data_IF_865824168065
#
_entry.id   IF_865824168065
#
_cell.length_a   1.000
_cell.length_b   1.000
_cell.length_c   1.000
_cell.angle_alpha   90.00
_cell.angle_beta   90.00
_cell.angle_gamma   90.00
#
_symmetry.space_group_name_H-M   'P 1'
#
loop_
_entity.id
_entity.type
_entity.pdbx_description
1 polymer ?
#
# COMPACT_ATOMS: atom_id res chain seq x y z
N UNK A 1 -5.08 10.19 -5.73
CA UNK A 1 -6.64 10.11 -4.42
C UNK A 1 -7.02 8.66 -5.27
N UNK A 2 -7.28 8.66 -6.06
CA UNK A 2 -8.11 7.03 -6.20
C UNK A 2 -6.87 5.70 -6.60
N UNK A 3 -5.80 5.56 -6.84
CA UNK A 3 -4.51 4.56 -6.76
C UNK A 3 -4.50 4.73 -5.25
N UNK A 4 -4.41 5.34 -4.33
CA UNK A 4 -4.28 5.15 -2.70
C UNK A 4 -5.85 4.21 -1.87
N UNK A 5 -6.85 4.80 -2.73
CA UNK A 5 -7.78 4.55 -2.24
C UNK A 5 -8.00 2.63 -3.11
N UNK A 6 -7.78 2.50 -3.77
CA UNK A 6 -7.62 0.98 -5.05
C UNK A 6 -6.59 -0.25 -4.26
N UNK A 7 -5.29 0.66 -3.73
CA UNK A 7 -4.67 -0.22 -2.74
C UNK A 7 -5.10 -0.07 -1.54
N UNK A 8 -5.38 0.93 -0.69
CA UNK A 8 -6.06 0.33 0.54
C UNK A 8 -7.00 -0.67 0.38
N UNK A 9 -7.98 -0.68 -0.60
CA UNK A 9 -8.86 -1.98 -0.86
C UNK A 9 -7.98 -3.01 -1.18
N UNK A 10 -7.19 -3.44 -1.94
CA UNK A 10 -6.32 -4.37 -2.04
C UNK A 10 -5.88 -4.78 -0.86
N UNK A 11 -5.06 -3.85 0.03
CA UNK A 11 -4.07 -4.60 1.05
C UNK A 11 -5.38 -5.58 1.96
N UNK A 12 -7.08 -4.69 1.86
CA UNK A 12 -7.95 -5.28 2.88
C UNK A 12 -8.20 -6.26 1.96
N UNK A 13 -8.34 -6.95 1.00
CA UNK A 13 -9.09 -7.99 0.30
C UNK A 13 -7.98 -9.74 0.64
N UNK A 14 -6.50 -8.51 0.72
CA UNK A 14 -5.18 -9.74 0.64
C UNK A 14 -5.72 -10.33 2.10
N UNK A 15 -6.04 -9.18 3.10
CA UNK A 15 -6.29 -9.55 4.36
C UNK A 15 -7.14 -10.47 5.00
N UNK A 16 -8.23 -10.46 4.08
CA UNK A 16 -9.24 -11.19 4.37
C UNK A 16 -8.64 -12.26 3.30
N UNK A 17 -8.46 -12.75 2.79
CA UNK A 17 -7.82 -13.78 2.63
C UNK A 17 -6.70 -15.18 3.20
N UNK A 18 -6.37 -14.34 4.36
CA UNK A 18 -5.26 -14.65 4.99
C UNK A 18 -3.77 -14.06 4.85
N UNK A 19 -3.65 -13.31 3.60
CA UNK A 19 -2.02 -12.71 3.21
C UNK A 19 -1.70 -11.87 3.85
N UNK A 20 -0.47 -11.81 4.12
CA UNK A 20 0.12 -10.20 4.58
C UNK A 20 0.43 -9.50 3.33
N UNK A 21 0.62 -8.59 3.30
CA UNK A 21 0.78 -7.62 2.03
C UNK A 21 1.48 -6.04 3.10
N UNK A 22 2.10 -5.35 1.95
CA UNK A 22 3.10 -3.93 2.05
C UNK A 22 3.08 -3.47 1.19
N UNK A 23 2.38 -1.81 1.24
CA UNK A 23 2.47 -0.73 0.32
C UNK A 23 4.03 -0.29 0.59
N UNK A 24 4.94 -0.09 -0.39
CA UNK A 24 5.87 0.07 -0.60
C UNK A 24 6.05 1.12 -1.61
N UNK A 25 6.26 2.56 -1.01
CA UNK A 25 6.95 3.57 -1.60
C UNK A 25 8.69 3.67 -1.86
N UNK A 26 9.49 2.76 -1.19
CA UNK A 26 11.23 3.27 -0.76
C UNK A 26 11.00 2.69 -2.68
N UNK A 27 10.61 1.86 -2.98
CA UNK A 27 11.08 1.08 -4.67
C UNK A 27 10.75 2.34 -5.05
N UNK A 28 9.86 3.33 -5.52
CA UNK A 28 9.67 4.69 -6.31
C UNK A 28 11.07 5.31 -6.64
N UNK A 29 12.08 5.45 -5.97
CA UNK A 29 13.09 6.06 -5.76
C UNK A 29 14.05 5.72 -6.92
N UNK A 30 13.80 3.84 -7.40
CA UNK A 30 14.37 3.78 -8.90
C UNK A 30 13.43 3.91 -9.79
N UNK A 31 12.46 4.59 -9.95
CA UNK A 31 11.38 4.11 -10.63
C UNK A 31 11.31 3.75 -12.47
N UNK A 32 12.52 4.95 -13.01
CA UNK A 32 12.73 4.85 -14.11
C UNK A 32 13.77 3.27 -14.71
N UNK A 33 14.59 2.68 -13.54
CA UNK A 33 14.83 1.41 -13.97
C UNK A 33 13.78 0.22 -13.95
N UNK A 34 12.78 0.42 -12.76
CA UNK A 34 11.80 -0.49 -12.72
C UNK A 34 10.63 -0.46 -13.75
N UNK A 35 10.63 0.79 -14.12
CA UNK A 35 9.18 0.80 -15.15
C UNK A 35 10.04 0.51 -16.57
N UNK A 36 11.04 0.23 -17.07
CA UNK A 36 11.86 0.15 -18.05
C UNK A 36 12.29 -1.68 -17.80
N UNK A 37 12.34 -2.15 -16.85
CA UNK A 37 12.34 -3.57 -16.07
C UNK A 37 10.89 -4.42 -16.19
N UNK A 38 9.70 -3.89 -15.58
CA UNK A 38 8.61 -4.23 -15.48
C UNK A 38 8.00 -4.02 -16.75
N UNK A 39 8.73 -3.22 -18.31
CA UNK A 39 8.37 -3.14 -19.52
C UNK A 39 6.92 -1.73 -19.46
N UNK A 40 6.77 -1.78 -18.64
CA UNK A 40 5.58 -0.49 -18.39
C UNK A 40 5.20 0.04 -20.12
N UNK A 41 3.94 0.22 -20.20
CA UNK A 41 3.13 0.62 -21.35
C UNK A 41 3.77 2.19 -21.47
N UNK A 42 4.04 2.46 -22.47
CA UNK A 42 3.46 4.30 -23.03
C UNK A 42 2.60 4.62 -22.32
N UNK A 43 1.84 5.93 -21.67
CA UNK A 43 1.16 6.35 -20.76
C UNK A 43 0.17 6.00 -19.63
N UNK A 44 1.10 5.13 -19.10
CA UNK A 44 1.28 4.18 -17.70
C UNK A 44 2.39 5.10 -16.90
N UNK A 45 2.19 5.24 -16.14
CA UNK A 45 3.10 5.67 -14.94
C UNK A 45 2.91 4.77 -13.31
N UNK A 46 4.05 4.22 -12.75
CA UNK A 46 4.15 3.44 -11.72
C UNK A 46 4.08 4.31 -10.49
N UNK A 47 2.76 4.09 -9.92
CA UNK A 47 2.72 4.53 -8.61
C UNK A 47 2.94 4.35 -7.28
N UNK A 48 2.92 2.64 -7.49
CA UNK A 48 3.43 2.20 -5.98
C UNK A 48 3.68 0.43 -6.37
N UNK A 49 4.49 0.00 -5.60
CA UNK A 49 4.59 -1.81 -5.59
C UNK A 49 3.64 -2.00 -4.00
N UNK A 50 2.88 -3.05 -3.83
CA UNK A 50 2.32 -4.13 -3.12
C UNK A 50 3.09 -5.55 -3.11
N UNK A 51 3.78 -5.64 -1.91
CA UNK A 51 4.33 -7.14 -1.78
C UNK A 51 3.27 -7.54 -1.20
N UNK A 52 3.04 -9.22 -1.47
CA UNK A 52 1.69 -10.03 -0.92
C UNK A 52 2.56 -11.22 -0.98
N UNK A 53 2.34 -12.44 0.09
CA UNK A 53 2.31 -13.81 0.23
C UNK A 53 1.88 -13.87 1.79
N UNK A 54 2.47 -15.09 1.83
CA UNK A 54 1.82 -15.89 3.55
C UNK A 54 2.02 -15.17 4.74
N UNK A 55 1.75 -14.80 5.54
CA UNK A 55 2.42 -14.02 6.37
C UNK A 55 3.55 -14.84 7.44
N UNK A 56 4.38 -14.71 8.25
CA UNK A 56 5.35 -15.35 8.91
C UNK A 56 5.44 -14.84 10.73
N UNK A 57 4.64 -13.78 10.56
CA UNK A 57 4.55 -13.00 11.73
C UNK A 57 2.98 -12.17 11.45
N UNK A 58 2.70 -11.80 12.68
CA UNK A 58 1.36 -11.12 13.15
C UNK A 58 1.80 -10.04 14.21
N UNK A 59 2.32 -8.82 13.81
CA UNK A 59 2.40 -7.71 14.39
C UNK A 59 1.69 -6.60 14.93
N UNK A 60 1.73 -6.33 16.00
CA UNK A 60 0.98 -5.40 16.61
C UNK A 60 1.67 -4.00 16.67
N UNK A 61 0.58 -3.33 16.27
CA UNK A 61 1.51 -1.55 16.42
C UNK A 61 0.29 -0.37 17.18
N UNK A 62 0.59 0.47 18.14
CA UNK A 62 -0.53 1.09 18.72
C UNK A 62 -0.96 2.15 17.59
N UNK A 63 -2.12 2.52 17.49
CA UNK A 63 -2.52 3.67 16.88
C UNK A 63 -2.86 5.51 18.26
N UNK A 64 -2.63 6.17 17.05
CA UNK A 64 -2.95 7.43 18.56
C UNK A 64 -4.29 7.34 18.85
N UNK A 65 -4.74 8.10 19.83
CA UNK A 65 -5.72 8.46 20.28
C UNK A 65 -6.66 8.93 19.47
N UNK A 66 -7.87 8.40 19.09
CA UNK A 66 -9.27 9.45 18.53
C UNK A 66 -8.70 10.89 18.84
N UNK A 67 -8.92 11.53 19.95
CA UNK A 67 -8.95 12.95 20.32
C UNK A 67 -7.34 13.58 19.66
N UNK A 68 -6.60 12.90 19.39
CA UNK A 68 -5.42 13.25 18.65
C UNK A 68 -5.59 13.64 17.11
N UNK A 69 -6.49 12.84 16.44
CA UNK A 69 -6.68 12.75 14.88
C UNK A 69 -8.19 12.89 14.46
N UNK A 70 -9.17 13.30 14.84
CA UNK A 70 -10.33 13.78 14.90
C UNK A 70 -10.99 14.72 16.06
N UNK A 71 -11.50 14.98 15.40
CA UNK A 71 -12.86 15.97 16.14
C UNK A 71 -14.01 16.30 16.01
N UNK A 72 -14.85 16.23 17.13
CA UNK A 72 -16.67 15.96 16.52
C UNK A 72 -16.85 17.09 16.90
N UNK A 73 -17.70 17.76 15.68
CA UNK A 73 -18.50 19.09 15.40
C UNK A 73 -20.23 18.19 16.05
N UNK A 74 -20.93 19.07 16.86
CA UNK A 74 -22.89 19.15 16.64
C UNK A 74 -23.43 20.15 15.94
#
# INVERSE_FOLDING_TARGET
MSAAAAITTLLLVFHAMGLGAVWLGAPLMAKQELEELLSIPQGFDLVSLVAVGYPDESPTKDRKPVSEVAEFIR
#
